data_IF_950715261084
#
_entry.id   IF_950715261084
#
_cell.length_a   1.000
_cell.length_b   1.000
_cell.length_c   1.000
_cell.angle_alpha   90.00
_cell.angle_beta   90.00
_cell.angle_gamma   90.00
#
_symmetry.space_group_name_H-M   'P 1'
#
loop_
_entity.id
_entity.type
_entity.pdbx_description
1 polymer ?
#
# COMPACT_ATOMS: atom_id res chain seq x y z
N UNK A 1 -10.34 -3.31 34.40
CA UNK A 1 -9.44 -3.45 32.31
C UNK A 1 -10.23 -2.69 31.68
N UNK A 2 -10.63 -1.60 32.12
CA UNK A 2 -10.96 -0.04 30.63
C UNK A 2 -10.19 0.68 30.27
N UNK A 3 -8.80 0.60 31.30
CA UNK A 3 -7.88 1.86 31.25
C UNK A 3 -6.91 1.12 29.83
N UNK A 4 -6.31 -0.38 29.99
CA UNK A 4 -5.71 -0.77 29.11
C UNK A 4 -6.16 -0.28 27.75
N UNK A 5 -7.39 -0.85 27.58
CA UNK A 5 -8.27 -1.25 26.64
C UNK A 5 -8.05 0.75 25.44
N UNK A 6 -8.33 1.86 26.74
CA UNK A 6 -8.57 2.98 25.92
C UNK A 6 -7.17 3.63 25.31
N UNK A 7 -5.72 2.78 25.92
CA UNK A 7 -4.07 2.94 25.93
C UNK A 7 -4.04 2.42 24.70
N UNK A 8 -4.54 1.14 24.58
CA UNK A 8 -4.16 0.60 23.01
C UNK A 8 -5.06 1.06 22.01
N UNK A 9 -6.42 1.61 21.72
CA UNK A 9 -7.00 2.44 20.90
C UNK A 9 -6.42 3.96 20.45
N UNK A 10 -5.85 4.57 21.34
CA UNK A 10 -4.95 5.86 21.50
C UNK A 10 -3.78 5.69 20.61
N UNK A 11 -3.37 4.45 20.81
CA UNK A 11 -1.72 3.93 20.10
C UNK A 11 -2.35 3.60 18.79
N UNK A 12 -3.23 2.90 18.45
CA UNK A 12 -3.61 2.49 17.37
C UNK A 12 -4.55 3.92 15.94
N UNK A 13 -5.31 4.74 16.86
CA UNK A 13 -5.42 6.17 16.10
C UNK A 13 -4.33 6.55 15.92
N UNK A 14 -3.25 6.91 16.80
CA UNK A 14 -2.05 7.66 16.76
C UNK A 14 -1.45 7.19 15.04
N UNK A 15 -1.12 5.56 15.72
CA UNK A 15 -0.12 4.94 14.18
C UNK A 15 -0.82 4.72 12.79
N UNK A 16 -2.36 4.98 12.67
CA UNK A 16 -2.81 5.21 11.39
C UNK A 16 -2.97 6.55 11.02
N UNK A 17 -2.84 7.55 12.18
CA UNK A 17 -2.50 9.19 11.46
C UNK A 17 -1.59 9.38 11.27
N UNK A 18 0.02 8.23 11.52
CA UNK A 18 1.43 8.60 11.16
C UNK A 18 1.33 8.10 9.67
N UNK A 19 0.64 7.03 9.87
CA UNK A 19 0.71 5.98 8.62
C UNK A 19 0.53 7.35 6.98
N UNK A 20 -0.66 7.52 7.22
CA UNK A 20 -1.49 8.40 6.66
C UNK A 20 -0.57 9.69 6.57
N UNK A 21 -0.04 10.00 7.35
CA UNK A 21 0.68 11.76 6.85
C UNK A 21 2.09 11.49 6.45
N UNK A 22 2.52 10.18 6.72
CA UNK A 22 3.86 9.39 5.90
C UNK A 22 3.10 9.51 4.40
N UNK A 23 1.82 8.99 4.07
CA UNK A 23 1.40 8.62 2.85
C UNK A 23 1.95 10.36 2.20
N UNK A 24 0.87 11.23 2.99
CA UNK A 24 1.01 12.61 1.77
C UNK A 24 2.30 13.25 1.72
N UNK A 25 2.93 12.56 2.68
CA UNK A 25 5.09 13.38 2.38
C UNK A 25 5.22 12.67 0.98
N UNK A 26 4.87 11.34 1.24
CA UNK A 26 5.67 10.95 -0.33
C UNK A 26 4.50 11.30 -1.50
N UNK A 27 3.52 11.52 -1.47
CA UNK A 27 2.65 12.82 -2.27
C UNK A 27 3.57 13.83 -2.88
N UNK A 28 3.54 14.54 -1.50
CA UNK A 28 4.53 15.82 -1.74
C UNK A 28 5.45 15.61 -2.84
N UNK A 29 6.27 14.86 -2.71
CA UNK A 29 7.88 14.07 -2.91
C UNK A 29 7.63 13.86 -4.67
N UNK A 30 6.47 13.42 -4.81
CA UNK A 30 6.19 13.35 -6.35
C UNK A 30 5.76 14.66 -6.73
N UNK A 31 4.85 15.43 -6.35
CA UNK A 31 4.79 16.88 -7.04
C UNK A 31 5.80 17.47 -6.94
N UNK A 32 7.14 17.31 -5.54
CA UNK A 32 8.04 18.23 -6.15
C UNK A 32 9.02 17.76 -7.44
N UNK A 33 8.84 16.44 -7.70
CA UNK A 33 9.61 15.75 -8.51
C UNK A 33 8.90 16.05 -9.88
N UNK A 34 7.81 16.79 -9.94
CA UNK A 34 7.29 17.28 -11.26
C UNK A 34 6.19 16.63 -12.01
N UNK A 35 5.43 15.83 -11.05
CA UNK A 35 4.15 15.47 -11.00
C UNK A 35 3.19 16.34 -11.19
N UNK A 36 2.35 16.51 -11.91
CA UNK A 36 0.94 17.53 -11.30
C UNK A 36 0.21 16.66 -10.24
N UNK A 37 0.16 17.53 -8.97
CA UNK A 37 -0.56 17.42 -7.88
C UNK A 37 -2.36 16.54 -8.46
N UNK A 38 -2.73 17.12 -9.64
CA UNK A 38 -4.20 16.79 -9.83
C UNK A 38 -3.79 15.03 -10.83
N UNK A 39 -2.74 14.54 -10.96
CA UNK A 39 -2.54 13.11 -11.39
C UNK A 39 -1.73 12.65 -10.60
N UNK A 40 -1.73 13.11 -9.33
CA UNK A 40 -1.30 12.33 -8.14
C UNK A 40 -2.26 11.53 -7.35
N UNK A 41 -2.66 10.92 -6.84
CA UNK A 41 -3.94 10.18 -6.14
C UNK A 41 -3.15 9.04 -5.49
N UNK A 42 -3.71 9.54 -3.68
CA UNK A 42 -3.34 8.59 -2.41
C UNK A 42 -4.82 7.90 -2.28
N UNK A 43 -4.08 6.57 -1.57
CA UNK A 43 -5.71 5.85 -1.33
C UNK A 43 -5.21 5.36 -0.12
N UNK A 44 -5.80 5.58 0.67
CA UNK A 44 -5.28 5.35 2.40
C UNK A 44 -6.85 4.56 2.86
N UNK A 45 -6.62 3.25 2.90
CA UNK A 45 -8.69 2.38 2.97
C UNK A 45 -8.19 1.55 4.20
N UNK A 46 -8.80 1.07 4.75
CA UNK A 46 -9.00 0.06 5.28
C UNK A 46 -8.66 -1.73 4.81
N UNK A 47 -8.14 -1.84 5.39
CA UNK A 47 -7.28 -3.62 4.74
C UNK A 47 -8.74 -4.57 4.45
N UNK A 48 -9.44 -4.75 3.29
CA UNK A 48 -10.55 -5.82 3.78
C UNK A 48 -10.23 -7.46 3.36
N UNK A 49 -9.57 -7.60 2.57
CA UNK A 49 -8.58 -8.78 1.80
C UNK A 49 -7.54 -8.48 2.15
N UNK A 50 -6.51 -9.85 1.80
CA UNK A 50 -5.62 -9.83 1.63
C UNK A 50 -4.77 -8.47 0.27
N UNK A 51 -3.33 -8.20 0.84
CA UNK A 51 -2.76 -6.37 0.60
C UNK A 51 -2.79 -7.28 -1.26
N UNK A 52 -2.11 -8.56 -1.97
CA UNK A 52 -2.10 -8.87 -2.90
C UNK A 52 -2.94 -8.35 -3.72
N UNK A 53 -4.75 -9.27 -3.14
CA UNK A 53 -5.81 -8.89 -3.79
C UNK A 53 -6.33 -7.71 -3.83
N UNK A 54 -6.11 -6.99 -2.82
CA UNK A 54 -6.40 -5.35 -3.28
C UNK A 54 -5.97 -4.64 -3.89
N UNK A 55 -4.44 -4.80 -4.33
CA UNK A 55 -4.00 -4.48 -5.05
C UNK A 55 -4.24 -4.64 -6.44
N UNK A 56 -4.39 -6.51 -6.49
CA UNK A 56 -5.15 -6.65 -8.25
C UNK A 56 -6.79 -6.25 -8.17
N UNK A 57 -7.42 -5.99 -6.95
CA UNK A 57 -8.99 -5.52 -7.29
C UNK A 57 -8.56 -4.08 -8.05
N UNK A 58 -7.75 -3.57 -7.59
CA UNK A 58 -7.88 -2.07 -7.35
C UNK A 58 -7.06 -1.79 -9.26
N UNK A 59 -6.39 -2.51 -9.48
CA UNK A 59 -5.73 -2.45 -11.06
C UNK A 59 -6.38 -2.94 -12.03
N UNK A 60 -7.15 -4.46 -11.47
CA UNK A 60 -8.34 -4.86 -12.80
C UNK A 60 -9.58 -3.04 -12.82
N UNK A 61 -10.21 -2.80 -11.94
CA UNK A 61 -11.27 -1.13 -11.99
C UNK A 61 -10.74 -0.35 -12.49
N UNK A 62 -9.57 0.05 -12.06
CA UNK A 62 -8.81 1.62 -12.55
C UNK A 62 -8.38 1.22 -13.65
N UNK A 63 -7.85 0.08 -14.74
CA UNK A 63 -7.17 -0.06 -15.56
C UNK A 63 -5.80 0.73 -15.78
N UNK A 64 -5.01 0.11 -14.79
CA UNK A 64 -3.61 0.41 -14.65
C UNK A 64 -2.79 -0.09 -15.41
N UNK A 65 -2.15 0.45 -16.55
CA UNK A 65 -1.12 0.15 -17.17
C UNK A 65 -0.17 -0.07 -16.38
N UNK A 66 0.42 0.09 -15.65
CA UNK A 66 1.87 -0.09 -14.94
C UNK A 66 1.38 -0.25 -13.79
N UNK A 67 2.22 -0.72 -12.98
CA UNK A 67 2.42 -1.02 -11.25
C UNK A 67 4.31 -1.00 -10.73
N UNK A 68 3.93 -0.26 -10.04
CA UNK A 68 5.89 -0.91 -9.37
C UNK A 68 5.72 -0.95 -7.86
N UNK A 69 6.79 -1.72 -7.39
CA UNK A 69 6.44 -2.52 -6.01
C UNK A 69 8.05 -2.38 -6.06
N UNK A 70 8.28 -2.42 -4.79
CA UNK A 70 9.41 -2.34 -4.00
C UNK A 70 9.50 -4.07 -3.48
N UNK A 71 10.99 -4.56 -3.57
CA UNK A 71 11.27 -5.61 -2.90
C UNK A 71 11.96 -5.58 -1.79
N UNK A 72 10.65 -5.08 -0.80
CA UNK A 72 10.46 -5.17 0.53
C UNK A 72 10.77 -6.53 1.10
N UNK A 73 11.34 -6.87 2.51
CA UNK A 73 11.82 -7.98 3.07
C UNK A 73 11.30 -7.53 4.51
N UNK A 74 9.49 -7.73 4.27
CA UNK A 74 9.06 -7.31 5.19
C UNK A 74 9.91 -8.29 6.55
N UNK A 75 9.77 -7.68 7.45
CA UNK A 75 10.81 -8.33 8.88
C UNK A 75 9.31 -8.73 9.58
N UNK A 76 9.04 -10.58 9.54
CA UNK A 76 8.39 -10.52 10.68
C UNK A 76 7.08 -10.17 10.97
N UNK A 77 6.02 -11.14 10.38
CA UNK A 77 5.69 -11.91 11.26
C UNK A 77 4.28 -12.92 10.64
N UNK A 78 4.39 -12.69 8.97
CA UNK A 78 3.49 -13.65 8.74
C UNK A 78 4.59 -14.35 7.42
N UNK A 79 5.06 -15.20 7.07
CA UNK A 79 5.42 -16.19 6.07
C UNK A 79 3.96 -16.34 4.93
N UNK A 80 3.66 -15.25 4.31
CA UNK A 80 2.86 -15.57 3.16
C UNK A 80 3.47 -16.51 2.31
N UNK A 81 2.96 -17.46 1.94
CA UNK A 81 3.06 -18.36 0.83
C UNK A 81 2.98 -17.60 -0.55
N UNK A 82 4.18 -17.66 -0.91
CA UNK A 82 4.54 -16.56 -2.68
C UNK A 82 4.41 -15.28 -2.13
N UNK A 83 5.29 -14.41 -2.60
CA UNK A 83 5.81 -12.99 -2.49
C UNK A 83 4.67 -12.52 -2.73
N UNK A 84 4.04 -11.67 -2.02
CA UNK A 84 3.44 -10.55 -2.72
C UNK A 84 3.34 -10.09 -3.92
N UNK A 85 4.76 -9.73 -4.59
CA UNK A 85 4.96 -9.25 -5.95
C UNK A 85 4.77 -10.53 -6.70
N UNK A 86 4.90 -11.86 -6.61
CA UNK A 86 4.67 -12.96 -7.65
C UNK A 86 2.65 -13.29 -7.82
N UNK A 87 2.64 -13.14 -6.71
CA UNK A 87 0.54 -13.08 -6.48
C UNK A 87 0.30 -12.42 -7.32
N UNK A 88 0.88 -11.21 -7.58
CA UNK A 88 0.39 -9.74 -8.69
C UNK A 88 0.95 -9.96 -10.03
N UNK A 89 2.29 -10.17 -9.96
CA UNK A 89 2.73 -10.78 -10.89
C UNK A 89 1.83 -11.99 -12.20
N UNK A 90 1.31 -12.88 -10.81
CA UNK A 90 0.53 -14.48 -11.92
C UNK A 90 -0.54 -14.11 -12.20
N UNK A 91 -1.17 -12.72 -11.10
CA UNK A 91 -2.86 -12.51 -11.40
C UNK A 91 -2.83 -11.46 -12.44
N UNK A 92 -2.00 -11.24 -12.64
CA UNK A 92 -2.36 -9.92 -13.57
C UNK A 92 -1.96 -10.15 -15.27
N UNK A 93 -2.68 -9.62 -15.86
CA UNK A 93 -2.99 -9.82 -17.28
C UNK A 93 -2.58 -8.64 -18.11
N UNK A 94 -1.67 -8.42 -18.76
CA UNK A 94 -1.55 -7.14 -20.06
C UNK A 94 -1.42 -5.72 -18.64
N UNK A 95 -0.48 -5.95 -17.89
CA UNK A 95 0.17 -4.51 -17.06
C UNK A 95 1.52 -5.10 -17.05
N UNK A 96 2.21 -4.09 -17.14
CA UNK A 96 3.25 -3.93 -16.84
C UNK A 96 4.05 -3.73 -15.28
N UNK A 97 4.49 -4.66 -14.88
CA UNK A 97 5.20 -5.21 -13.59
C UNK A 97 6.77 -4.64 -13.27
N UNK A 98 6.80 -3.58 -12.83
CA UNK A 98 8.30 -2.95 -11.89
C UNK A 98 9.01 -3.60 -10.63
N UNK A 99 9.61 -3.98 -10.52
CA UNK A 99 10.10 -4.84 -9.14
C UNK A 99 11.12 -3.90 -8.77
N UNK A 100 11.37 -2.69 -8.36
CA UNK A 100 12.38 -1.95 -7.88
C UNK A 100 13.33 -2.49 -6.17
N UNK A 101 14.68 -2.87 -6.78
CA UNK A 101 15.08 -3.40 -5.59
C UNK A 101 15.92 -2.35 -4.79
#
# INVERSE_FOLDING_TARGET
>A
VTSKLKGSLSYLSQKIKENETQLNQVKDLLVEGGFAEKQVNCVFRPRKKDIASEIIDLVNSDHFDTIVLNRKHARVTRFFSGSISHKVVISLKDVTVCIVS
#
